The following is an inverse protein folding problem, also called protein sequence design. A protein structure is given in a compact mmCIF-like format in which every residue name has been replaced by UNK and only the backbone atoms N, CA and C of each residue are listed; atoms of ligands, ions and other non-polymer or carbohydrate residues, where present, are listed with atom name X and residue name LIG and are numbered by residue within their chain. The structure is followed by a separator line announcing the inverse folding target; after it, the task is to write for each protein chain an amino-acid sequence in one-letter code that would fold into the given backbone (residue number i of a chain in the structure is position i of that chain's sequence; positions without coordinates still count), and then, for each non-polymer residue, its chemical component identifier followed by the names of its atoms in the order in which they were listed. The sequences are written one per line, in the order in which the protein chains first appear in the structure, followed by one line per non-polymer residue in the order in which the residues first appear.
data_IF_497691923967
#
_entry.id   IF_497691923967
#
_cell.length_a   1.000
_cell.length_b   1.000
_cell.length_c   1.000
_cell.angle_alpha   90.00
_cell.angle_beta   90.00
_cell.angle_gamma   90.00
#
_symmetry.space_group_name_H-M   'P 1'
#
loop_
_entity.id
_entity.type
_entity.pdbx_description
1 polymer ?
#
# COMPACT_ATOMS: atom_id res chain seq x y z
N UNK A 1 18.64 -16.46 3.29
CA UNK A 1 18.14 -15.65 4.58
C UNK A 1 17.28 -14.38 4.19
N UNK A 2 18.34 -13.42 3.93
CA UNK A 2 17.35 -12.10 3.62
C UNK A 2 16.16 -12.17 2.55
N UNK A 3 16.34 -12.88 1.02
CA UNK A 3 15.74 -13.26 -0.29
C UNK A 3 14.04 -13.92 0.73
N UNK A 4 14.40 -15.22 1.67
CA UNK A 4 13.14 -15.81 2.39
C UNK A 4 12.91 -14.53 3.18
N UNK A 5 12.81 -13.85 4.19
CA UNK A 5 12.15 -12.86 4.80
C UNK A 5 11.96 -12.23 3.73
N UNK A 6 12.05 -11.65 2.88
CA UNK A 6 11.71 -10.21 2.03
C UNK A 6 10.63 -10.92 1.21
N UNK A 7 10.39 -12.57 1.01
CA UNK A 7 9.54 -12.97 0.63
C UNK A 7 8.26 -13.21 1.23
N UNK A 8 8.55 -13.54 2.30
CA UNK A 8 7.37 -13.59 3.06
C UNK A 8 6.93 -12.20 3.53
N UNK A 9 7.47 -11.10 4.12
CA UNK A 9 7.26 -9.48 4.15
C UNK A 9 6.06 -9.23 2.92
N UNK A 10 6.74 -9.43 1.28
CA UNK A 10 6.04 -9.52 0.20
C UNK A 10 4.56 -10.38 0.20
N UNK A 11 4.40 -11.68 0.57
CA UNK A 11 3.59 -12.28 0.85
C UNK A 11 2.62 -11.47 1.85
N UNK A 12 2.80 -11.67 3.03
CA UNK A 12 2.00 -10.46 3.82
C UNK A 12 1.69 -9.78 4.23
N UNK A 13 1.98 -8.55 3.44
CA UNK A 13 2.09 -7.53 2.88
C UNK A 13 0.62 -7.33 1.61
N UNK A 14 1.11 -8.31 0.37
CA UNK A 14 0.22 -8.56 -0.44
C UNK A 14 -0.77 -9.22 0.09
N UNK A 15 -1.35 -10.21 0.77
CA UNK A 15 -2.01 -10.68 1.48
C UNK A 15 -2.82 -9.78 2.11
N UNK A 16 -2.38 -8.48 3.15
CA UNK A 16 -3.16 -7.89 3.28
C UNK A 16 -3.76 -6.64 2.95
N UNK A 17 -3.20 -6.52 1.56
CA UNK A 17 -3.84 -5.36 0.39
C UNK A 17 -4.90 -6.24 -0.22
N UNK A 18 -4.77 -7.46 -0.73
CA UNK A 18 -5.91 -8.22 -1.24
C UNK A 18 -7.17 -8.03 -0.46
N UNK A 19 -6.52 -8.65 0.93
CA UNK A 19 -8.13 -8.22 1.67
C UNK A 19 -8.79 -7.60 2.09
N UNK A 20 -8.11 -6.47 2.29
CA UNK A 20 -8.12 -4.91 2.73
C UNK A 20 -9.27 -4.42 1.62
N UNK A 21 -8.73 -4.54 0.58
CA UNK A 21 -9.37 -3.82 -0.90
C UNK A 21 -10.75 -5.02 -1.07
N UNK A 22 -10.21 -6.22 -1.11
CA UNK A 22 -11.71 -7.19 -1.00
C UNK A 22 -12.16 -6.47 -0.54
N UNK A 23 -12.24 -6.38 1.12
CA UNK A 23 -13.24 -5.95 1.73
C UNK A 23 -13.81 -4.58 1.32
N UNK A 24 -12.92 -3.45 1.27
CA UNK A 24 -13.20 -2.45 0.71
C UNK A 24 -14.34 -2.52 -0.48
N UNK A 25 -14.28 -3.00 -1.30
CA UNK A 25 -15.18 -3.33 -2.73
C UNK A 25 -17.12 -3.50 -2.37
N UNK A 26 -16.48 -4.42 -0.99
CA UNK A 26 -18.40 -4.59 -0.86
C UNK A 26 -18.73 -3.50 0.38
N UNK A 27 -17.96 -2.66 1.11
CA UNK A 27 -18.15 -1.78 2.39
C UNK A 27 -16.84 -0.35 1.88
N UNK A 28 -16.92 0.21 1.15
CA UNK A 28 -16.38 1.46 0.93
C UNK A 28 -16.01 2.45 1.62
N UNK A 29 -17.48 2.62 1.73
CA UNK A 29 -17.51 3.80 3.31
C UNK A 29 -16.95 3.77 4.55
N UNK A 30 -17.06 2.04 5.17
CA UNK A 30 -16.58 1.48 5.98
C UNK A 30 -15.07 1.41 6.09
N UNK A 31 -14.71 1.12 4.97
CA UNK A 31 -13.15 0.95 4.21
C UNK A 31 -12.80 3.08 4.77
N UNK A 32 -13.54 3.80 4.32
CA UNK A 32 -12.56 5.27 3.95
C UNK A 32 -12.69 5.78 5.43
N UNK A 33 -13.81 5.04 6.48
CA UNK A 33 -14.32 5.89 7.68
C UNK A 33 -12.93 5.11 8.48
N UNK A 34 -12.65 3.70 8.10
CA UNK A 34 -11.60 3.25 9.29
C UNK A 34 -10.18 3.76 8.94
N UNK A 35 -9.80 4.11 7.37
CA UNK A 35 -9.03 4.56 6.98
C UNK A 35 -8.46 6.10 7.56
N UNK A 36 -9.38 6.58 7.54
CA UNK A 36 -9.15 8.33 8.22
C UNK A 36 -9.13 8.05 9.57
N UNK A 37 -9.71 6.87 10.70
CA UNK A 37 -9.70 6.75 11.75
C UNK A 37 -8.17 6.64 11.94
N UNK A 38 -7.97 5.73 11.81
CA UNK A 38 -6.55 5.26 11.99
C UNK A 38 -5.38 6.67 11.35
N UNK A 39 -5.66 7.55 10.06
CA UNK A 39 -4.51 8.53 9.86
C UNK A 39 -5.18 9.57 10.44
N UNK A 40 -5.90 9.65 11.36
CA UNK A 40 -6.63 10.54 12.56
C UNK A 40 -5.58 10.62 13.66
N UNK A 41 -4.92 9.74 13.63
CA UNK A 41 -3.88 9.45 15.11
C UNK A 41 -2.52 9.66 14.90
N UNK A 42 -1.67 10.16 15.73
CA UNK A 42 -0.55 10.62 15.27
C UNK A 42 0.44 9.64 14.83
N UNK A 43 0.44 8.65 15.01
CA UNK A 43 0.98 7.30 14.67
C UNK A 43 1.37 6.95 13.07
N UNK A 44 -0.72 7.29 12.60
CA UNK A 44 -0.70 6.48 11.74
C UNK A 44 0.13 6.98 10.35
N UNK A 45 0.48 8.25 10.13
CA UNK A 45 1.41 8.50 8.93
C UNK A 45 2.90 8.06 9.34
N UNK A 46 3.58 7.98 10.81
CA UNK A 46 4.61 7.14 10.98
C UNK A 46 4.38 5.79 10.37
N UNK A 47 3.54 4.84 10.50
CA UNK A 47 2.89 3.40 10.38
C UNK A 47 3.55 3.37 8.81
N UNK A 48 2.28 4.56 8.12
CA UNK A 48 2.28 4.59 6.62
C UNK A 48 3.77 4.34 6.24
N UNK A 49 4.52 5.21 7.06
CA UNK A 49 5.89 5.09 5.83
C UNK A 49 6.47 4.27 6.31
N UNK A 50 6.74 3.49 7.73
CA UNK A 50 7.37 2.16 7.96
C UNK A 50 6.90 1.23 7.01
N UNK A 51 5.45 0.85 6.95
CA UNK A 51 4.77 -0.17 6.01
C UNK A 51 5.41 0.06 4.47
N UNK A 52 5.49 1.11 3.87
CA UNK A 52 6.21 1.46 2.87
C UNK A 52 7.44 1.40 2.20
N UNK A 53 8.17 1.88 3.57
CA UNK A 53 9.62 1.59 3.60
C UNK A 53 10.23 -0.41 3.71
N UNK A 54 9.39 -0.68 4.73
CA UNK A 54 9.32 -2.32 4.70
C UNK A 54 9.54 -2.98 3.34
N UNK A 55 7.92 -2.52 2.85
CA UNK A 55 7.40 -3.15 1.27
C UNK A 55 8.48 -3.08 0.76
N UNK A 56 8.74 -1.54 -0.11
CA UNK A 56 9.61 -1.10 -1.11
C UNK A 56 11.26 -1.63 -0.69
N UNK A 57 11.74 -1.75 0.15
CA UNK A 57 13.16 -2.61 0.43
C UNK A 57 12.74 -3.97 0.16
N UNK A 58 11.44 -4.84 0.88
CA UNK A 58 11.49 -6.16 0.83
C UNK A 58 11.27 -6.74 -1.09
N UNK A 59 10.58 -5.52 -1.39
CA UNK A 59 10.21 -5.82 -3.11
C UNK A 59 11.97 -5.62 -3.75
N UNK A 60 12.77 -5.04 -3.79
CA UNK A 60 14.15 -4.84 -4.11
C UNK A 60 15.08 -5.86 -3.72
N UNK A 61 14.94 -6.38 -2.45
CA UNK A 61 15.18 -7.89 -1.89
C UNK A 61 14.95 -9.16 -2.55
N UNK A 62 13.59 -9.02 -2.76
CA UNK A 62 12.98 -10.00 -3.16
C UNK A 62 13.26 -10.52 -4.30
N UNK A 63 13.33 -8.88 -5.64
CA UNK A 63 12.97 -8.88 -7.44
C UNK A 63 14.12 -10.05 -7.48
N UNK A 64 15.09 -10.03 -7.56
CA UNK A 64 16.24 -11.39 -8.20
C UNK A 64 15.36 -12.76 -8.10
N UNK A 65 15.02 -13.00 -7.14
CA UNK A 65 13.88 -14.64 -6.57
C UNK A 65 12.49 -14.32 -7.60
N UNK A 66 12.56 -13.20 -8.34
CA UNK A 66 10.79 -13.08 -8.51
C UNK A 66 10.84 -13.46 -10.19
N UNK A 67 9.68 -14.26 -10.80
CA UNK A 67 9.43 -13.55 -12.60
C UNK A 67 9.87 -12.86 -12.69
N UNK A 68 9.43 -11.43 -12.29
CA UNK A 68 9.13 -9.82 -12.45
C UNK A 68 10.16 -9.09 -11.96
N UNK A 69 11.65 -9.34 -12.44
CA UNK A 69 12.90 -8.62 -11.33
C UNK A 69 12.59 -7.29 -11.41
N UNK A 70 12.25 -6.87 -12.81
CA UNK A 70 12.55 -5.04 -13.01
C UNK A 70 10.84 -4.50 -12.37
N UNK A 71 9.76 -5.20 -12.29
CA UNK A 71 8.82 -4.69 -11.97
C UNK A 71 8.88 -4.93 -10.32
N UNK A 72 9.38 -5.42 -9.83
CA UNK A 72 9.79 -5.00 -8.34
C UNK A 72 10.54 -4.36 -8.04
N UNK A 73 11.60 -4.21 -8.45
CA UNK A 73 12.57 -2.74 -8.27
C UNK A 73 11.77 -1.58 -8.16
N UNK A 74 10.75 -1.49 -9.87
CA UNK A 74 10.52 -0.33 -9.76
C UNK A 74 9.27 -0.05 -8.72
N UNK A 75 8.57 -1.28 -8.26
CA UNK A 75 7.24 -0.55 -7.45
C UNK A 75 7.96 -0.47 -6.10
N UNK A 76 9.22 -1.28 -5.64
CA UNK A 76 10.35 -0.98 -4.47
C UNK A 76 10.64 0.04 -4.35
N UNK A 77 11.10 1.17 -5.63
CA UNK A 77 11.63 2.31 -5.66
C UNK A 77 10.19 3.41 -5.47
N UNK A 78 9.33 3.24 -5.39
CA UNK A 78 7.88 3.93 -6.15
C UNK A 78 7.45 3.97 -4.44
N UNK A 79 7.62 2.63 -3.62
CA UNK A 79 7.22 2.88 -2.85
C UNK A 79 8.25 3.66 -1.41
N UNK A 80 9.24 3.21 -1.59
CA UNK A 80 10.61 4.15 -1.05
C UNK A 80 10.31 5.82 -1.29
N UNK A 81 10.18 6.06 -2.56
CA UNK A 81 9.86 7.72 -3.13
C UNK A 81 8.51 8.26 -2.10
N UNK A 82 7.87 6.87 -2.19
CA UNK A 82 6.36 7.50 -1.80
C UNK A 82 6.76 7.84 0.16
N UNK A 83 7.67 7.03 0.73
CA UNK A 83 7.50 7.08 1.99
C UNK A 83 8.48 8.44 2.33
N UNK A 84 9.32 8.81 1.66
CA UNK A 84 10.36 9.93 1.84
C UNK A 84 9.22 11.29 1.45
N UNK A 85 8.48 11.25 0.59
CA UNK A 85 7.09 12.29 -0.15
C UNK A 85 6.27 12.40 0.99
N UNK A 86 6.05 11.58 1.72
CA UNK A 86 5.00 11.45 2.55
C UNK A 86 5.36 11.75 4.29
N UNK A 87 6.62 11.51 4.31
CA UNK A 87 7.47 12.28 5.30
C UNK A 87 7.94 14.02 5.04
N UNK A 88 7.92 14.01 4.18
CA UNK A 88 8.95 15.73 3.71
C UNK A 88 7.03 16.27 3.57
N UNK A 89 6.05 16.25 3.42
CA UNK A 89 4.75 16.70 3.22
C UNK A 89 3.86 16.77 4.48
N UNK A 90 4.44 16.25 5.11
CA UNK A 90 3.84 15.97 6.60
C UNK A 90 1.97 15.61 6.91
N UNK A 91 1.96 16.17 8.21
CA UNK A 91 0.65 15.45 8.73
C UNK A 91 -0.55 16.55 7.95
N UNK A 92 -0.46 17.85 7.92
CA UNK A 92 -0.99 18.87 7.72
C UNK A 92 -1.43 19.07 5.89
N UNK A 93 -1.32 18.74 5.34
CA UNK A 93 -1.15 18.54 3.99
C UNK A 93 -1.62 16.86 3.41
N UNK A 94 -1.36 16.18 4.13
CA UNK A 94 -2.12 14.91 3.92
C UNK A 94 -3.44 14.92 4.46
N UNK A 95 -3.93 15.34 5.64
CA UNK A 95 -5.53 15.61 5.69
C UNK A 95 -6.06 16.10 4.52
N UNK A 96 -5.45 17.60 4.22
CA UNK A 96 -6.03 18.59 3.83
C UNK A 96 -6.54 17.40 1.96
N UNK A 97 -4.92 16.77 1.88
CA UNK A 97 -5.44 15.82 0.54
C UNK A 97 -6.57 14.43 0.75
N UNK A 98 -6.32 14.28 1.70
CA UNK A 98 -7.16 13.10 2.34
C UNK A 98 -8.80 13.53 1.99
N UNK A 99 -9.23 15.02 2.74
CA UNK A 99 -10.63 15.57 2.26
C UNK A 99 -11.02 16.26 1.26
N UNK A 100 -10.07 16.60 0.55
CA UNK A 100 -10.14 17.22 -0.92
C UNK A 100 -10.62 16.08 -1.69
N UNK A 101 -9.63 14.34 -1.51
CA UNK A 101 -10.26 13.37 -2.13
C UNK A 101 -11.42 12.91 -1.77
N UNK A 102 -11.72 12.82 -0.62
CA UNK A 102 -13.15 12.32 -0.53
C UNK A 102 -14.25 13.05 -1.09
N UNK A 103 -14.07 14.40 -0.75
CA UNK A 103 -15.21 15.50 -1.57
C UNK A 103 -15.20 14.83 -3.01
N UNK A 104 -13.93 14.77 -3.99
CA UNK A 104 -14.12 15.15 -5.51
C UNK A 104 -14.03 13.55 -5.64
N UNK A 105 -14.24 12.01 -5.11
CA UNK A 105 -13.98 10.97 -5.63
C UNK A 105 -15.45 10.33 -5.27
N UNK A 106 -16.08 9.72 -6.53
CA UNK A 106 -17.03 8.78 -6.73
C UNK A 106 -16.92 7.65 -5.73
N UNK A 107 -18.02 7.02 -5.17
CA UNK A 107 -17.92 5.72 -4.38
C UNK A 107 -17.65 4.52 -5.51
N UNK A 108 -18.12 4.74 -7.25
CA UNK A 108 -17.62 4.27 -8.08
C UNK A 108 -16.04 4.06 -8.29
N UNK A 109 -15.49 5.11 -8.30
CA UNK A 109 -14.20 5.37 -8.46
C UNK A 109 -13.72 4.71 -7.48
N UNK A 110 -13.36 4.62 -6.03
CA UNK A 110 -12.78 4.07 -5.21
C UNK A 110 -13.14 2.81 -5.13
N UNK A 111 -14.55 2.25 -5.89
CA UNK A 111 -14.47 0.25 -5.87
C UNK A 111 -13.50 0.24 -6.75
N UNK A 112 -13.35 0.90 -7.93
CA UNK A 112 -12.15 0.58 -9.22
C UNK A 112 -11.08 0.85 -8.56
N UNK A 113 -10.43 1.42 -7.44
CA UNK A 113 -9.45 1.48 -7.46
C UNK A 113 -8.87 0.53 -6.10
N UNK A 114 -10.11 0.43 -5.53
CA UNK A 114 -10.16 -1.55 -4.74
C UNK A 114 -9.66 -2.67 -5.21
N UNK A 115 -10.36 -2.85 -6.88
CA UNK A 115 -10.15 -3.59 -7.38
C UNK A 115 -8.60 -3.74 -7.90
N UNK A 116 -7.89 -2.43 -8.25
CA UNK A 116 -7.11 -2.56 -8.94
C UNK A 116 -6.09 -3.12 -7.32
N UNK A 117 -6.62 -2.68 -6.25
CA UNK A 117 -5.94 -3.03 -5.28
C UNK A 117 -5.69 -4.67 -4.68
N UNK A 118 -6.60 -5.07 -5.23
CA UNK A 118 -6.97 -6.80 -5.51
C UNK A 118 -6.03 -7.32 -5.99
N UNK A 119 -6.36 -6.43 -7.16
CA UNK A 119 -5.22 -7.30 -8.28
C UNK A 119 -3.57 -6.94 -8.02
N UNK A 120 -3.29 -5.88 -8.06
CA UNK A 120 -1.97 -5.82 -7.16
C UNK A 120 -1.33 -6.62 -6.16
N UNK A 121 -2.33 -6.88 -5.06
CA UNK A 121 -2.34 -7.67 -4.12
C UNK A 121 -1.93 -9.23 -4.77
N UNK A 122 -2.47 -9.45 -5.42
CA UNK A 122 -2.65 -10.76 -5.84
C UNK A 122 -1.03 -11.06 -6.79
N UNK A 123 -1.25 -9.45 -7.32
CA UNK A 123 0.47 -9.80 -8.08
C UNK A 123 1.71 -9.75 -7.14
N UNK A 124 1.39 -8.93 -6.01
CA UNK A 124 2.67 -9.38 -5.34
C UNK A 124 2.50 -10.73 -4.59
N UNK A 125 2.07 -11.63 -3.94
CA UNK A 125 1.59 -12.87 -3.89
C UNK A 125 1.97 -13.59 -5.01
N UNK A 126 1.96 -13.81 -6.19
CA UNK A 126 1.86 -14.40 -7.46
C UNK A 126 3.93 -14.48 -7.64
N UNK A 127 4.02 -13.23 -7.61
CA UNK A 127 5.58 -13.05 -7.55
C UNK A 127 6.41 -13.24 -6.69
N UNK A 128 6.54 -13.72 -5.48
CA UNK A 128 7.41 -14.44 -4.39
C UNK A 128 6.62 -16.00 -4.09
N UNK A 129 5.89 -16.11 -4.76
CA UNK A 129 5.61 -17.90 -4.72
C UNK A 129 6.55 -18.24 -5.81
#
# INVERSE_FOLDING_TARGET
MAILISQITVFIIGATVALLAAWGVFAPAKLMTWVSTVMDKDWGIYVAVIVRLILGVALIIAAPASPFPVVFQVFGAIAIIAAVALLLIGRGLVGRLIAWFSEQVSVATIRVWLLFGIAFGGFLIYGVL
#
